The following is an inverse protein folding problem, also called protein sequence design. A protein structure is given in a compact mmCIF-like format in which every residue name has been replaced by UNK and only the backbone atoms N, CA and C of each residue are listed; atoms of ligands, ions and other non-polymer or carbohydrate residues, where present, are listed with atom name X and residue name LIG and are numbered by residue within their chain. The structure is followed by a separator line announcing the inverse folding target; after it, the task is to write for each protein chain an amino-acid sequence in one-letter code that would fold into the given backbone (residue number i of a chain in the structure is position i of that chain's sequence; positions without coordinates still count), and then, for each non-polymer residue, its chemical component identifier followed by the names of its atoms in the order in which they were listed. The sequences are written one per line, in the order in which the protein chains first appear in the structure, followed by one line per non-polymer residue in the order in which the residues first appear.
data_IF_445215986820
#
_entry.id   IF_445215986820
#
_cell.length_a   1.000
_cell.length_b   1.000
_cell.length_c   1.000
_cell.angle_alpha   90.00
_cell.angle_beta   90.00
_cell.angle_gamma   90.00
#
_symmetry.space_group_name_H-M   'P 1'
#
loop_
_entity.id
_entity.type
_entity.pdbx_description
1 polymer ?
#
# COMPACT_ATOMS: atom_id res chain seq x y z
N UNK A 1 -30.67 11.58 -21.36
CA UNK A 1 -29.73 9.88 -20.86
C UNK A 1 -28.13 10.49 -20.21
N UNK A 2 -28.27 11.04 -19.51
CA UNK A 2 -26.94 11.40 -18.77
C UNK A 2 -25.82 10.46 -18.86
N UNK A 3 -24.68 10.80 -19.34
CA UNK A 3 -23.82 10.38 -19.80
C UNK A 3 -23.02 9.27 -19.01
N UNK A 4 -23.07 7.97 -19.03
CA UNK A 4 -22.54 6.94 -17.71
C UNK A 4 -21.22 7.75 -17.47
N UNK A 5 -20.44 8.33 -16.28
CA UNK A 5 -19.31 8.77 -16.05
C UNK A 5 -18.32 7.74 -16.02
N UNK A 6 -17.32 7.96 -17.11
CA UNK A 6 -16.16 6.83 -17.63
C UNK A 6 -15.22 7.69 -16.61
N UNK A 7 -14.62 7.38 -15.64
CA UNK A 7 -13.23 7.46 -14.96
C UNK A 7 -12.52 7.42 -15.49
N UNK A 8 -12.10 6.77 -16.60
CA UNK A 8 -10.81 6.62 -17.38
C UNK A 8 -10.74 7.16 -18.24
N UNK A 9 -12.06 7.87 -18.93
CA UNK A 9 -12.26 8.32 -20.07
C UNK A 9 -11.36 10.21 -19.42
N UNK A 10 -12.23 10.70 -18.60
CA UNK A 10 -11.66 11.84 -17.57
C UNK A 10 -10.32 12.15 -16.76
N UNK A 11 -9.82 10.78 -16.20
CA UNK A 11 -8.39 10.72 -16.40
C UNK A 11 -7.33 10.97 -17.29
N UNK A 12 -7.68 9.82 -18.30
CA UNK A 12 -7.31 10.42 -19.19
C UNK A 12 -6.98 11.91 -19.94
N UNK A 13 -8.31 12.72 -19.93
CA UNK A 13 -8.30 14.14 -20.16
C UNK A 13 -7.33 15.00 -19.09
N UNK A 14 -7.31 14.29 -17.75
CA UNK A 14 -6.30 15.34 -16.31
C UNK A 14 -5.89 14.47 -16.32
N UNK A 15 -4.56 14.51 -16.56
CA UNK A 15 -3.99 13.22 -15.65
C UNK A 15 -3.40 13.21 -14.86
N UNK A 16 -3.35 14.72 -14.17
CA UNK A 16 -2.75 16.07 -12.94
C UNK A 16 -3.68 15.83 -12.46
N UNK A 17 -4.88 16.03 -12.25
CA UNK A 17 -6.15 15.93 -10.76
C UNK A 17 -5.47 15.40 -10.04
N UNK A 18 -4.73 13.96 -9.85
CA UNK A 18 -3.96 13.32 -9.25
C UNK A 18 -2.88 13.96 -8.06
N UNK A 19 -2.47 14.88 -9.06
CA UNK A 19 -1.16 15.37 -8.28
C UNK A 19 -1.63 16.80 -7.15
N UNK A 20 -0.59 16.67 -6.27
CA UNK A 20 -0.84 17.73 -5.44
C UNK A 20 0.37 18.75 -5.05
N UNK A 21 1.00 20.10 -5.25
CA UNK A 21 2.40 20.44 -5.14
C UNK A 21 2.74 20.33 -4.00
N UNK A 22 4.43 20.42 -3.90
CA UNK A 22 5.17 20.67 -3.35
C UNK A 22 4.85 21.19 -2.31
N UNK A 23 4.88 20.37 -0.82
CA UNK A 23 4.64 21.92 0.39
C UNK A 23 3.73 22.74 0.66
N UNK A 24 2.42 21.78 -0.22
CA UNK A 24 1.21 22.48 -0.23
C UNK A 24 0.52 23.38 0.88
N UNK A 25 1.22 22.91 2.31
CA UNK A 25 0.62 22.91 3.52
C UNK A 25 1.83 23.38 4.23
N UNK A 26 3.30 23.58 3.71
CA UNK A 26 4.02 24.05 4.85
C UNK A 26 3.91 25.18 4.74
N UNK A 27 4.47 26.01 5.82
CA UNK A 27 4.56 27.17 6.09
C UNK A 27 4.90 28.63 5.21
N UNK A 28 6.08 27.98 4.14
CA UNK A 28 5.99 28.42 2.90
C UNK A 28 5.31 28.30 1.79
N UNK A 29 4.48 27.51 2.09
CA UNK A 29 3.25 27.42 0.40
C UNK A 29 3.79 26.33 -0.36
N UNK A 30 3.28 26.47 -1.15
CA UNK A 30 3.40 25.39 -2.46
C UNK A 30 4.48 25.55 -3.02
N UNK A 31 5.45 25.02 -3.78
CA UNK A 31 6.66 24.66 -4.22
C UNK A 31 6.62 23.78 -5.50
N UNK A 32 7.05 24.08 -6.86
CA UNK A 32 7.34 23.70 -8.39
C UNK A 32 8.16 22.35 -8.15
N UNK A 33 7.20 22.05 -7.55
CA UNK A 33 7.07 20.17 -7.67
C UNK A 33 5.73 19.47 -7.55
N UNK A 34 6.04 17.74 -7.88
CA UNK A 34 4.74 17.04 -7.06
C UNK A 34 5.04 16.55 -5.77
N UNK A 35 4.21 17.00 -4.53
CA UNK A 35 4.66 16.78 -3.15
C UNK A 35 3.67 15.21 -3.10
N UNK A 36 2.74 15.10 -3.66
CA UNK A 36 1.96 13.89 -3.38
C UNK A 36 0.72 13.64 -4.20
N UNK A 37 1.24 12.34 -4.94
CA UNK A 37 0.46 11.63 -6.38
C UNK A 37 -0.99 10.82 -5.63
N UNK A 38 -1.69 11.11 -5.86
CA UNK A 38 -2.77 9.58 -5.75
C UNK A 38 -2.63 8.28 -6.50
N UNK A 39 -2.79 7.40 -6.29
CA UNK A 39 -2.28 6.03 -6.59
C UNK A 39 -2.77 4.92 -5.64
N UNK A 40 -3.44 3.58 -6.70
CA UNK A 40 -3.11 2.46 -6.39
C UNK A 40 -2.17 2.10 -5.56
N UNK A 41 -1.83 1.81 -4.78
CA UNK A 41 -0.55 0.95 -4.01
C UNK A 41 -0.57 -0.39 -3.13
N UNK A 42 0.66 -1.29 -3.19
CA UNK A 42 0.38 -1.98 -2.81
C UNK A 42 1.61 -1.89 -1.69
N UNK A 43 1.41 -3.02 -0.68
CA UNK A 43 2.82 -2.83 0.93
C UNK A 43 2.32 -4.28 1.84
N UNK A 44 3.65 -4.95 1.02
CA UNK A 44 4.03 -6.31 1.94
C UNK A 44 5.07 -6.27 3.06
N UNK A 45 5.13 -6.70 4.02
CA UNK A 45 5.70 -6.82 5.39
C UNK A 45 6.11 -8.36 4.78
N UNK A 46 7.33 -8.59 5.01
CA UNK A 46 7.87 -9.71 4.79
C UNK A 46 9.09 -9.97 5.43
N UNK A 47 9.92 -10.94 5.50
CA UNK A 47 11.33 -11.78 6.23
C UNK A 47 11.94 -11.97 5.22
N UNK A 48 13.27 -11.97 6.00
CA UNK A 48 14.54 -12.46 5.63
C UNK A 48 15.18 -12.27 4.21
N UNK A 49 14.80 -10.99 3.89
CA UNK A 49 15.58 -9.90 3.30
C UNK A 49 17.02 -10.39 2.39
N UNK A 50 17.87 -10.63 3.48
CA UNK A 50 19.21 -10.67 3.53
C UNK A 50 19.41 -11.80 2.82
N UNK A 51 18.43 -12.84 2.67
CA UNK A 51 18.44 -14.24 2.02
C UNK A 51 18.72 -13.95 1.01
N UNK A 52 19.63 -14.94 -0.09
CA UNK A 52 19.81 -15.31 -1.14
C UNK A 52 18.30 -15.48 -2.22
N UNK A 53 17.46 -16.62 -1.36
CA UNK A 53 16.02 -16.65 -1.70
C UNK A 53 15.18 -15.75 -2.13
N UNK A 54 15.12 -14.72 -1.25
CA UNK A 54 14.22 -13.62 -0.65
C UNK A 54 14.91 -12.49 -2.02
N UNK A 55 16.28 -12.35 -1.86
CA UNK A 55 16.42 -11.49 -2.78
C UNK A 55 16.73 -11.81 -4.80
N UNK A 56 16.38 -12.95 -4.64
CA UNK A 56 16.05 -13.44 -5.91
C UNK A 56 14.44 -13.30 -6.34
N UNK A 57 13.85 -13.52 -5.21
CA UNK A 57 12.30 -13.62 -5.20
C UNK A 57 11.91 -11.85 -5.43
N UNK A 58 12.71 -10.85 -4.39
CA UNK A 58 12.79 -9.14 -4.68
C UNK A 58 13.01 -9.43 -6.42
N UNK A 59 14.15 -9.94 -7.11
CA UNK A 59 14.61 -9.42 -8.48
C UNK A 59 13.10 -10.24 -9.46
N UNK A 60 12.72 -10.99 -9.13
CA UNK A 60 11.46 -11.56 -9.99
C UNK A 60 10.24 -11.01 -9.79
N UNK A 61 9.44 -10.08 -8.68
CA UNK A 61 8.54 -9.24 -8.43
C UNK A 61 9.25 -8.01 -8.86
N UNK A 62 10.64 -7.83 -9.27
CA UNK A 62 10.82 -6.34 -9.61
C UNK A 62 10.72 -5.99 -11.57
N UNK A 63 11.41 -7.87 -11.73
CA UNK A 63 11.13 -8.14 -13.33
C UNK A 63 9.60 -8.19 -13.75
N UNK A 64 8.98 -8.63 -13.08
CA UNK A 64 7.50 -8.29 -13.48
C UNK A 64 6.65 -7.07 -13.54
N UNK A 65 7.16 -6.29 -11.99
CA UNK A 65 6.41 -4.73 -12.24
C UNK A 65 6.73 -4.04 -13.55
N UNK A 66 7.69 -4.20 -13.93
CA UNK A 66 8.79 -3.50 -15.25
C UNK A 66 8.08 -3.79 -16.26
N UNK A 67 7.47 -5.37 -16.60
CA UNK A 67 6.34 -5.56 -17.74
C UNK A 67 5.53 -4.50 -18.06
N UNK A 68 4.87 -3.87 -17.06
CA UNK A 68 3.94 -2.48 -17.07
C UNK A 68 4.68 -1.07 -16.56
N UNK A 69 5.64 -1.05 -16.00
CA UNK A 69 6.25 0.35 -15.24
C UNK A 69 7.65 0.32 -16.59
N UNK A 70 8.33 -0.24 -17.10
CA UNK A 70 9.78 0.30 -17.11
C UNK A 70 9.87 1.38 -18.39
N UNK A 71 8.56 1.18 -19.30
CA UNK A 71 8.55 2.85 -20.10
C UNK A 71 8.90 3.81 -19.36
N UNK A 72 8.51 4.13 -18.67
CA UNK A 72 7.91 5.27 -17.47
C UNK A 72 8.80 5.40 -16.42
N UNK A 73 9.40 4.15 -15.72
CA UNK A 73 10.67 4.89 -14.92
C UNK A 73 11.62 5.90 -15.11
N UNK A 74 12.34 6.83 -14.70
CA UNK A 74 13.07 7.71 -14.75
C UNK A 74 14.06 8.07 -13.63
N UNK A 75 13.73 7.31 -12.32
CA UNK A 75 14.99 7.59 -11.59
C UNK A 75 15.02 6.31 -10.51
N UNK A 76 16.30 5.76 -10.28
CA UNK A 76 16.54 5.22 -9.27
C UNK A 76 16.98 6.03 -7.53
N UNK A 77 16.37 5.84 -7.01
CA UNK A 77 17.01 6.44 -5.12
C UNK A 77 17.36 4.97 -4.28
N UNK A 78 18.87 5.77 -3.90
CA UNK A 78 19.01 4.56 -2.96
C UNK A 78 19.56 5.29 -1.75
N UNK A 79 19.41 4.83 -0.61
CA UNK A 79 20.10 6.00 0.60
C UNK A 79 21.65 4.74 0.77
N UNK A 80 22.25 5.77 0.81
CA UNK A 80 23.76 5.29 0.89
C UNK A 80 24.55 4.43 0.18
N UNK A 81 24.12 4.09 -1.14
CA UNK A 81 24.68 3.10 -2.35
C UNK A 81 25.85 2.36 -1.78
N UNK A 82 26.63 1.62 -2.26
CA UNK A 82 28.30 0.69 -1.25
C UNK A 82 29.20 1.53 -2.73
N UNK A 83 28.13 1.84 -4.24
CA UNK A 83 29.48 2.54 -5.04
C UNK A 83 27.62 3.54 -5.74
N UNK A 84 28.84 4.29 -6.28
CA UNK A 84 27.96 5.21 -7.10
C UNK A 84 27.33 6.33 -5.98
N UNK A 85 26.25 7.04 -6.75
CA UNK A 85 25.18 8.21 -5.97
C UNK A 85 24.36 7.62 -5.61
N UNK A 86 23.44 8.26 -4.77
CA UNK A 86 22.26 7.66 -4.48
C UNK A 86 20.90 8.14 -5.27
N UNK A 87 21.14 8.90 -6.58
CA UNK A 87 20.16 9.45 -7.08
C UNK A 87 20.93 9.15 -8.58
N UNK A 88 20.35 7.86 -9.20
CA UNK A 88 20.82 8.16 -11.04
C UNK A 88 19.71 8.01 -11.44
N UNK A 89 20.10 8.07 -12.97
CA UNK A 89 18.52 7.91 -14.47
C UNK A 89 18.35 6.21 -14.20
N UNK A 90 17.42 6.13 -14.38
CA UNK A 90 16.81 4.38 -14.75
C UNK A 90 17.37 4.08 -15.79
N UNK A 91 17.73 4.80 -17.05
CA UNK A 91 18.38 4.74 -17.97
C UNK A 91 19.79 3.99 -17.58
N UNK A 92 20.97 4.46 -16.74
CA UNK A 92 22.06 4.16 -16.46
C UNK A 92 22.04 3.41 -15.39
N UNK A 93 20.89 2.80 -14.74
CA UNK A 93 20.97 2.30 -13.70
C UNK A 93 21.22 0.37 -14.09
N UNK A 94 22.01 0.04 -13.09
CA UNK A 94 22.30 -1.16 -13.35
C UNK A 94 20.99 -2.09 -13.14
N UNK A 95 21.07 -3.36 -13.25
CA UNK A 95 19.87 -4.28 -13.28
C UNK A 95 19.92 -4.76 -11.93
N UNK A 96 18.89 -4.46 -10.93
CA UNK A 96 18.36 -5.16 -9.54
C UNK A 96 19.37 -6.28 -9.67
N UNK A 97 19.19 -7.44 -9.71
CA UNK A 97 19.60 -8.70 -9.74
C UNK A 97 21.59 -8.26 -9.65
N UNK A 98 22.09 -7.33 -10.18
CA UNK A 98 23.39 -7.32 -10.44
C UNK A 98 23.81 -7.04 -9.26
N UNK A 99 23.10 -5.21 -8.86
CA UNK A 99 23.42 -4.52 -8.21
C UNK A 99 23.28 -5.60 -6.12
N UNK A 100 22.14 -6.69 -6.18
CA UNK A 100 21.92 -7.50 -5.36
C UNK A 100 22.88 -8.48 -5.24
N UNK A 101 23.50 -8.82 -6.07
CA UNK A 101 24.43 -10.22 -6.05
C UNK A 101 25.65 -9.08 -5.87
N UNK A 102 26.40 -7.79 -5.37
CA UNK A 102 27.28 -7.77 -5.02
C UNK A 102 27.12 -7.33 -3.95
N UNK A 103 25.80 -7.24 -3.47
CA UNK A 103 26.00 -6.85 -1.40
C UNK A 103 26.15 -8.19 -0.57
N UNK A 104 26.76 -8.24 0.33
CA UNK A 104 27.11 -9.22 1.18
C UNK A 104 25.51 -9.22 2.42
N UNK A 105 24.83 -10.11 2.79
CA UNK A 105 23.86 -10.53 3.79
C UNK A 105 23.65 -9.12 4.92
N UNK A 106 24.81 -8.27 5.09
CA UNK A 106 24.91 -7.55 6.41
C UNK A 106 23.95 -6.27 5.56
N UNK A 107 24.38 -6.17 4.30
CA UNK A 107 24.21 -4.54 3.17
C UNK A 107 22.92 -4.47 3.35
N UNK A 108 22.63 -3.90 4.28
CA UNK A 108 20.59 -3.50 4.03
C UNK A 108 19.91 -2.64 2.70
N UNK A 109 19.11 -3.30 2.43
CA UNK A 109 18.33 -2.74 1.37
C UNK A 109 17.22 -1.55 1.48
N UNK A 110 17.83 -0.96 -0.10
CA UNK A 110 17.16 0.51 -0.10
C UNK A 110 17.05 1.30 -1.54
N UNK A 111 15.86 0.93 -2.23
CA UNK A 111 15.64 0.70 -3.42
C UNK A 111 14.62 1.32 -4.40
N UNK A 112 14.49 2.84 -4.10
CA UNK A 112 13.45 3.38 -5.19
C UNK A 112 13.39 3.44 -6.12
N UNK A 113 12.35 2.68 -7.01
CA UNK A 113 12.42 3.14 -8.70
C UNK A 113 11.18 3.95 -9.18
N UNK A 114 11.23 5.40 -9.68
CA UNK A 114 10.20 6.37 -9.65
C UNK A 114 9.96 6.59 -11.30
N UNK A 115 8.60 7.10 -11.20
CA UNK A 115 8.29 8.20 -12.35
C UNK A 115 8.52 9.69 -12.81
N UNK A 116 8.74 9.83 -11.58
CA UNK A 116 8.68 11.70 -11.46
C UNK A 116 9.33 11.75 -12.45
N UNK A 117 9.29 13.10 -12.91
CA UNK A 117 9.63 14.15 -14.22
C UNK A 117 11.19 14.80 -13.88
N UNK A 118 10.47 15.21 -12.28
CA UNK A 118 11.79 15.76 -11.23
C UNK A 118 12.16 14.83 -10.54
N UNK A 119 13.48 14.47 -10.01
CA UNK A 119 13.90 13.66 -9.53
C UNK A 119 13.19 13.61 -7.68
N UNK A 120 12.56 14.46 -7.60
CA UNK A 120 11.73 15.44 -6.32
C UNK A 120 10.32 14.85 -6.16
N UNK A 121 10.11 14.95 -7.43
CA UNK A 121 8.49 14.13 -8.08
C UNK A 121 7.58 13.49 -7.07
N UNK A 122 6.59 13.56 -6.23
CA UNK A 122 6.22 12.02 -5.69
C UNK A 122 5.69 11.16 -7.03
N UNK A 123 5.85 10.01 -7.44
CA UNK A 123 5.48 8.85 -8.67
C UNK A 123 4.43 8.35 -8.75
N UNK A 124 3.99 8.46 -9.87
CA UNK A 124 2.89 7.64 -9.68
C UNK A 124 3.08 6.30 -10.23
N UNK A 125 4.27 5.74 -10.56
CA UNK A 125 4.79 4.44 -10.62
C UNK A 125 5.85 4.47 -9.88
N UNK A 126 5.64 3.49 -8.80
CA UNK A 126 6.68 3.33 -7.67
C UNK A 126 7.13 1.71 -7.36
N UNK A 127 8.32 1.69 -7.64
CA UNK A 127 8.83 0.17 -6.57
C UNK A 127 9.34 0.47 -5.63
N UNK A 128 9.59 0.35 -4.28
CA UNK A 128 10.27 0.34 -3.38
C UNK A 128 10.44 -1.10 -2.47
N UNK A 129 11.76 -1.19 -2.46
CA UNK A 129 12.69 -2.36 -1.78
C UNK A 129 13.11 -1.16 -0.24
N UNK A 130 12.15 -1.93 0.66
CA UNK A 130 13.29 -1.76 2.46
C UNK A 130 13.81 -2.69 3.19
N UNK A 131 14.77 -3.25 3.20
CA UNK A 131 15.34 -4.73 2.99
C UNK A 131 16.44 -5.09 4.38
N UNK A 132 15.71 -5.41 5.44
CA UNK A 132 17.08 -5.54 6.93
C UNK A 132 17.90 -6.68 6.59
N UNK A 133 18.80 -6.51 6.89
CA UNK A 133 20.36 -7.14 7.17
C UNK A 133 20.36 -8.18 8.10
N UNK A 134 20.89 -8.90 7.53
CA UNK A 134 21.29 -10.37 8.78
C UNK A 134 21.85 -10.22 10.23
N UNK A 135 22.23 -9.24 10.43
CA UNK A 135 22.76 -8.66 11.54
C UNK A 135 21.58 -8.24 12.37
N UNK A 136 20.73 -7.43 11.66
CA UNK A 136 19.15 -6.93 12.43
C UNK A 136 18.34 -8.30 12.41
N UNK A 137 18.34 -9.07 11.09
CA UNK A 137 17.13 -10.53 11.98
C UNK A 137 17.87 -11.19 12.59
N UNK A 138 19.52 -11.18 13.17
CA UNK A 138 19.70 -11.64 14.26
C UNK A 138 19.31 -11.46 15.31
N UNK A 139 18.77 -10.35 15.91
CA UNK A 139 18.02 -9.47 16.85
C UNK A 139 16.99 -9.10 16.68
N UNK A 140 16.75 -10.25 16.02
CA UNK A 140 14.94 -9.78 16.09
C UNK A 140 14.30 -8.86 15.12
N UNK A 141 15.07 -8.14 14.47
CA UNK A 141 14.26 -6.99 13.97
C UNK A 141 14.25 -7.44 12.29
N UNK A 142 14.25 -8.22 11.66
CA UNK A 142 13.98 -8.90 10.21
C UNK A 142 12.44 -8.19 9.17
N UNK A 143 11.60 -7.68 9.78
CA UNK A 143 11.07 -6.66 9.36
C UNK A 143 10.72 -6.36 8.28
N UNK A 144 10.76 -6.45 6.81
CA UNK A 144 11.27 -5.61 5.47
C UNK A 144 10.28 -5.31 5.08
N UNK A 145 9.75 -4.58 3.57
CA UNK A 145 8.66 -4.27 3.14
C UNK A 145 8.82 -4.19 1.80
N UNK A 146 8.37 -4.20 0.82
CA UNK A 146 8.08 -4.08 -0.40
C UNK A 146 6.74 -3.24 -0.76
N UNK A 147 7.05 -2.08 -1.22
CA UNK A 147 6.14 -1.60 -1.44
C UNK A 147 5.86 -0.96 -3.31
N UNK A 148 5.04 -1.20 -3.93
CA UNK A 148 4.80 -0.64 -5.44
C UNK A 148 3.16 0.12 -5.96
N UNK A 149 3.61 0.73 -6.93
CA UNK A 149 2.25 1.76 -6.81
C UNK A 149 2.28 1.37 -8.73
N UNK A 150 0.66 1.70 -8.97
CA UNK A 150 0.21 2.06 -10.68
C UNK A 150 -0.70 3.62 -9.85
N UNK A 151 -0.68 4.16 -11.88
CA UNK A 151 -1.73 5.36 -11.65
C UNK A 151 -2.87 4.77 -11.57
N UNK A 152 -3.83 5.39 -10.79
CA UNK A 152 -5.56 4.96 -11.17
C UNK A 152 -5.84 4.72 -12.26
N UNK A 153 -5.37 5.43 -13.18
CA UNK A 153 -5.84 5.23 -15.11
C UNK A 153 -5.45 3.87 -15.45
N UNK A 154 -4.52 3.31 -14.61
CA UNK A 154 -4.07 1.95 -15.40
C UNK A 154 -4.70 1.01 -14.58
N UNK A 155 -4.90 1.61 -13.54
CA UNK A 155 -5.85 0.17 -12.49
C UNK A 155 -7.14 0.51 -13.39
N UNK A 156 -8.15 1.47 -13.78
CA UNK A 156 -9.51 1.29 -13.96
C UNK A 156 -8.70 0.75 -15.88
N UNK A 157 -7.74 0.93 -16.60
CA UNK A 157 -7.72 0.22 -17.87
C UNK A 157 -7.52 -1.28 -17.57
N UNK A 158 -7.07 -1.83 -16.51
CA UNK A 158 -6.48 -2.93 -16.14
C UNK A 158 -7.07 -3.60 -14.89
N UNK A 159 -8.32 -3.61 -14.39
CA UNK A 159 -8.63 -3.95 -13.37
C UNK A 159 -8.39 -5.40 -12.48
N UNK A 160 -8.26 -6.41 -13.25
CA UNK A 160 -7.21 -7.33 -12.79
C UNK A 160 -6.03 -7.53 -12.92
N UNK A 161 -4.85 -6.29 -13.31
CA UNK A 161 -3.37 -6.58 -13.44
C UNK A 161 -2.79 -6.58 -12.16
N UNK A 162 -3.69 -5.40 -11.22
CA UNK A 162 -2.87 -4.86 -9.70
C UNK A 162 -2.84 -6.46 -9.08
N UNK A 163 -4.53 -6.40 -9.02
CA UNK A 163 -4.91 -8.10 -7.98
C UNK A 163 -3.65 -9.33 -8.12
N UNK A 164 -3.48 -9.38 -9.53
CA UNK A 164 -2.74 -10.14 -10.09
C UNK A 164 -1.41 -10.49 -9.47
N UNK A 165 -0.43 -8.84 -9.64
CA UNK A 165 0.92 -8.38 -9.25
C UNK A 165 0.63 -8.51 -7.76
N UNK A 166 -0.40 -8.61 -7.29
CA UNK A 166 -0.02 -8.41 -4.96
C UNK A 166 -0.19 -9.86 -5.10
N UNK A 167 -0.75 -10.90 -5.85
CA UNK A 167 -0.83 -12.05 -5.89
C UNK A 167 0.54 -12.67 -6.22
N UNK A 168 1.30 -12.79 -6.97
CA UNK A 168 2.31 -13.20 -7.33
C UNK A 168 3.30 -12.89 -6.46
N UNK A 169 3.13 -11.32 -6.24
CA UNK A 169 4.29 -11.04 -5.06
C UNK A 169 3.99 -11.83 -3.61
N UNK A 170 3.40 -11.70 -3.19
CA UNK A 170 2.59 -12.59 -2.01
C UNK A 170 3.09 -13.60 -2.11
N UNK A 171 3.04 -14.42 -3.28
CA UNK A 171 3.43 -16.01 -3.71
C UNK A 171 4.75 -16.40 -3.28
N UNK A 172 5.66 -14.79 -3.86
CA UNK A 172 7.40 -15.40 -3.74
C UNK A 172 7.45 -14.82 -2.82
N UNK A 173 6.81 -13.72 -1.77
CA UNK A 173 7.60 -13.43 -0.41
C UNK A 173 7.18 -14.46 0.77
N UNK A 174 5.80 -14.56 0.62
CA UNK A 174 4.85 -15.35 1.67
C UNK A 174 5.10 -13.91 3.36
N UNK A 175 4.83 -12.97 2.68
CA UNK A 175 4.63 -11.83 3.67
C UNK A 175 3.32 -12.40 5.30
N UNK A 176 3.96 -11.65 6.02
CA UNK A 176 3.19 -12.13 7.18
C UNK A 176 1.86 -11.03 7.22
N UNK A 177 1.79 -10.16 6.84
CA UNK A 177 0.43 -9.12 6.56
C UNK A 177 0.69 -8.02 5.78
N UNK A 178 -0.21 -7.47 4.74
CA UNK A 178 0.17 -6.77 4.07
C UNK A 178 -1.46 -6.32 3.58
N UNK A 179 -1.25 -5.01 2.45
CA UNK A 179 -2.66 -4.43 2.12
C UNK A 179 -2.49 -3.62 0.79
N UNK A 180 -3.61 -3.69 0.08
CA UNK A 180 -3.35 -2.75 -1.35
C UNK A 180 -4.92 -1.78 -1.43
N UNK A 181 -4.46 -0.60 -1.97
CA UNK A 181 -6.01 0.37 -2.09
C UNK A 181 -5.29 1.55 -2.40
N UNK A 182 -6.37 2.82 -2.20
CA UNK A 182 -5.86 3.99 -2.68
C UNK A 182 -4.65 4.51 -1.70
N UNK A 183 -3.95 5.20 -2.20
CA UNK A 183 -2.92 5.73 -1.15
C UNK A 183 -2.78 6.73 -1.98
N UNK A 184 -1.02 7.67 -1.46
CA UNK A 184 -0.66 8.68 -2.05
C UNK A 184 0.87 8.14 -1.33
N UNK A 185 1.53 8.21 -2.76
CA UNK A 185 2.74 7.98 -2.70
C UNK A 185 2.97 9.77 -2.60
N UNK A 186 4.39 10.15 -1.66
CA UNK A 186 4.94 11.02 -1.24
C UNK A 186 6.42 10.90 -2.11
N UNK A 187 6.90 12.51 -2.59
CA UNK A 187 8.15 12.37 -2.76
C UNK A 187 8.92 11.88 -2.06
N UNK A 188 9.99 10.93 -2.43
CA UNK A 188 11.22 10.20 -2.15
C UNK A 188 11.92 10.87 -1.19
N UNK A 189 12.34 12.21 -2.05
CA UNK A 189 13.40 13.06 -0.83
C UNK A 189 13.02 13.79 -0.08
N UNK A 190 11.78 14.54 0.03
CA UNK A 190 11.16 15.12 0.31
C UNK A 190 9.78 15.20 1.08
N UNK A 191 9.58 13.27 1.56
CA UNK A 191 8.88 13.22 2.16
C UNK A 191 7.94 14.12 3.30
N UNK A 192 9.08 14.53 4.36
CA UNK A 192 8.79 14.78 5.39
C UNK A 192 7.46 16.36 5.29
N UNK A 193 8.31 16.79 4.28
CA UNK A 193 7.34 18.54 3.95
C UNK A 193 6.05 18.35 3.10
N UNK A 194 5.44 16.81 3.30
CA UNK A 194 4.73 16.62 2.10
C UNK A 194 3.80 15.54 3.13
N UNK A 195 4.19 15.04 3.69
CA UNK A 195 3.21 14.04 5.07
C UNK A 195 1.83 15.33 5.48
N UNK A 196 2.08 16.15 5.83
CA UNK A 196 0.70 17.26 5.76
C UNK A 196 -0.29 17.46 5.23
N UNK A 197 0.40 16.78 3.35
CA UNK A 197 -1.00 16.88 2.25
C UNK A 197 -1.64 15.67 2.80
N UNK A 198 -0.92 14.81 2.63
CA UNK A 198 -1.37 13.00 3.47
C UNK A 198 -2.20 12.93 4.43
N UNK A 199 -2.32 13.67 5.40
CA UNK A 199 -2.66 13.93 6.48
C UNK A 199 -4.02 14.58 6.35
N UNK A 200 -4.21 15.60 5.50
CA UNK A 200 -5.09 16.25 5.45
C UNK A 200 -6.31 15.73 4.63
N UNK A 201 -5.94 14.85 3.48
CA UNK A 201 -6.19 13.67 2.53
C UNK A 201 -7.18 13.02 3.47
N UNK A 202 -6.15 12.16 4.09
CA UNK A 202 -7.01 11.18 5.33
C UNK A 202 -8.20 10.99 5.72
N UNK A 203 -8.15 12.71 6.61
CA UNK A 203 -9.46 12.62 7.12
C UNK A 203 -10.90 12.85 5.73
N UNK A 204 -10.47 12.62 5.11
CA UNK A 204 -11.44 13.39 3.85
C UNK A 204 -11.52 12.02 2.72
N UNK A 205 -11.03 11.34 2.79
CA UNK A 205 -10.97 9.67 1.79
C UNK A 205 -10.61 8.04 2.85
N UNK A 206 -11.62 7.97 3.63
CA UNK A 206 -11.88 6.59 4.59
C UNK A 206 -10.62 5.56 3.90
N UNK A 207 -10.99 5.70 2.33
CA UNK A 207 -9.80 4.27 1.94
C UNK A 207 -8.71 4.80 1.81
N UNK A 208 -8.21 6.14 2.58
CA UNK A 208 -7.40 6.16 1.69
C UNK A 208 -6.01 5.37 2.91
N UNK A 209 -5.10 4.79 2.28
CA UNK A 209 -3.99 4.29 3.34
C UNK A 209 -2.63 5.46 3.26
N UNK A 210 -1.90 5.42 4.57
CA UNK A 210 -1.10 6.52 5.16
C UNK A 210 0.07 6.41 5.71
N UNK A 211 0.75 6.96 5.94
CA UNK A 211 2.11 6.83 6.56
C UNK A 211 3.16 5.94 5.70
N UNK A 212 4.36 5.30 6.27
CA UNK A 212 5.71 4.72 5.25
C UNK A 212 5.84 3.96 6.14
N UNK A 213 5.49 2.96 4.96
CA UNK A 213 6.02 0.81 5.46
C UNK A 213 7.48 0.62 6.30
N UNK A 214 8.54 1.71 5.68
CA UNK A 214 9.64 1.11 6.24
C UNK A 214 9.95 1.70 7.38
N UNK A 215 9.11 3.19 7.71
CA UNK A 215 9.39 3.90 9.39
C UNK A 215 8.50 2.45 9.95
N UNK A 216 7.42 2.07 9.83
CA UNK A 216 6.70 0.80 10.78
C UNK A 216 7.39 -0.27 10.84
N UNK A 217 8.28 -0.62 9.74
CA UNK A 217 8.35 -1.63 9.97
C UNK A 217 9.60 -2.11 11.22
N UNK A 218 10.63 -0.43 10.85
CA UNK A 218 11.67 0.04 12.16
C UNK A 218 11.37 0.08 13.70
N UNK A 219 9.87 0.17 14.18
CA UNK A 219 9.10 0.53 15.76
C UNK A 219 9.32 -1.04 16.06
N UNK A 220 9.31 -0.57 17.26
CA UNK A 220 9.35 -1.86 18.46
C UNK A 220 7.83 -2.38 18.41
N UNK A 221 6.89 -0.77 18.22
CA UNK A 221 5.38 -1.44 18.52
C UNK A 221 4.76 -2.23 17.05
N UNK A 222 5.45 -2.12 16.40
CA UNK A 222 5.24 -2.93 15.63
C UNK A 222 5.53 -4.34 14.57
N UNK A 223 5.60 -5.06 15.58
CA UNK A 223 5.92 -6.43 15.93
C UNK A 223 5.48 -7.41 16.29
N UNK A 224 4.12 -7.60 16.87
CA UNK A 224 3.19 -8.88 17.15
C UNK A 224 2.26 -9.20 15.77
N UNK A 225 1.89 -10.62 16.07
CA UNK A 225 0.78 -11.16 14.83
C UNK A 225 -0.22 -9.97 15.09
N UNK A 226 0.17 -8.81 14.28
CA UNK A 226 -1.52 -7.84 14.31
C UNK A 226 -1.46 -7.40 12.57
N UNK A 227 -2.52 -6.63 12.33
CA UNK A 227 -2.34 -5.77 11.06
C UNK A 227 -2.24 -4.34 11.33
N UNK A 228 -1.52 -3.52 10.33
CA UNK A 228 -1.96 -2.09 10.43
C UNK A 228 -3.48 -1.67 9.97
N UNK A 229 -3.78 -2.31 8.83
CA UNK A 229 -5.40 -2.07 8.58
C UNK A 229 -5.61 -2.79 8.06
N UNK A 230 -6.98 -2.60 7.18
CA UNK A 230 -7.51 -3.21 6.32
C UNK A 230 -7.69 -1.82 4.95
N UNK A 231 -7.95 -2.87 3.74
CA UNK A 231 -7.88 -2.43 2.50
C UNK A 231 -8.41 -3.05 1.02
N UNK A 232 -8.98 -2.57 0.14
CA UNK A 232 -9.22 -3.08 -0.76
C UNK A 232 -8.54 -4.94 -0.97
N UNK A 233 -7.07 -4.92 -1.14
CA UNK A 233 -6.56 -6.07 -1.05
C UNK A 233 -6.37 -5.94 0.51
N UNK A 234 -6.37 -6.87 1.29
CA UNK A 234 -5.66 -7.68 2.89
C UNK A 234 -5.09 -8.74 2.80
N UNK A 235 -3.69 -8.95 2.96
CA UNK A 235 -3.30 -9.97 2.91
C UNK A 235 -2.92 -10.16 4.32
N UNK A 236 -3.19 -11.58 4.98
CA UNK A 236 -2.68 -12.51 6.03
C UNK A 236 -2.02 -13.65 5.95
N UNK A 237 -0.99 -13.96 6.92
CA UNK A 237 -0.43 -14.95 6.59
C UNK A 237 -1.26 -16.15 7.89
N UNK A 238 -0.83 -17.15 8.11
CA UNK A 238 -1.56 -18.32 8.78
C UNK A 238 -1.92 -18.32 10.25
N UNK A 239 -0.94 -17.47 10.43
CA UNK A 239 -0.72 -17.11 12.21
C UNK A 239 -1.74 -16.23 12.30
N UNK A 240 -2.11 -15.01 11.48
CA UNK A 240 -3.76 -14.27 11.79
C UNK A 240 -4.44 -14.70 11.47
N UNK A 241 -4.77 -15.76 10.39
CA UNK A 241 -5.97 -16.06 10.21
C UNK A 241 -6.24 -17.22 11.38
N UNK A 242 -5.43 -17.90 12.20
CA UNK A 242 -5.69 -19.23 12.86
C UNK A 242 -6.43 -18.05 13.74
N UNK A 243 -6.34 -16.55 14.44
CA UNK A 243 -6.34 -15.90 15.59
C UNK A 243 -7.85 -15.76 15.18
N UNK A 244 -8.51 -15.93 13.53
CA UNK A 244 -9.39 -14.88 13.57
C UNK A 244 -10.58 -16.70 13.32
N UNK A 245 -10.02 -18.10 13.75
CA UNK A 245 -10.99 -19.62 13.97
C UNK A 245 -10.36 -20.07 12.17
N UNK A 246 -9.76 -19.42 11.37
CA UNK A 246 -9.38 -19.82 9.66
C UNK A 246 -9.85 -19.47 9.06
N UNK A 247 -9.85 -19.49 7.68
CA UNK A 247 -10.77 -19.43 6.29
C UNK A 247 -12.01 -19.74 6.78
N UNK A 248 -12.81 -20.74 6.72
CA UNK A 248 -14.14 -20.84 6.70
C UNK A 248 -14.79 -20.01 7.87
N UNK A 249 -14.64 -19.69 8.83
CA UNK A 249 -14.89 -18.53 10.00
C UNK A 249 -14.69 -17.63 9.13
N UNK A 250 -13.89 -16.96 8.41
CA UNK A 250 -13.82 -15.95 8.51
C UNK A 250 -14.66 -15.54 6.69
N UNK A 251 -14.95 -16.52 5.92
CA UNK A 251 -15.80 -16.61 5.14
C UNK A 251 -17.27 -16.60 5.54
N UNK A 252 -17.50 -17.28 6.65
CA UNK A 252 -19.11 -17.13 7.33
C UNK A 252 -19.89 -15.69 7.19
N UNK A 253 -18.53 -14.92 7.99
CA UNK A 253 -19.22 -13.73 7.94
C UNK A 253 -19.10 -12.54 7.15
N UNK A 254 -18.71 -12.71 5.75
CA UNK A 254 -18.77 -12.08 4.37
C UNK A 254 -19.27 -12.32 3.49
N UNK A 255 -20.40 -11.43 2.95
CA UNK A 255 -20.77 -11.67 2.02
C UNK A 255 -20.23 -12.44 0.41
N UNK A 256 -20.22 -13.34 0.09
CA UNK A 256 -18.98 -14.00 -0.78
C UNK A 256 -19.74 -12.97 -2.33
N UNK A 257 -21.08 -12.27 -2.24
CA UNK A 257 -20.81 -11.73 -3.58
C UNK A 257 -20.39 -10.33 -3.82
N UNK A 258 -19.38 -9.77 -2.82
CA UNK A 258 -18.51 -8.54 -2.28
C UNK A 258 -17.06 -9.06 -1.81
N UNK A 259 -16.80 -10.26 -1.61
CA UNK A 259 -15.50 -10.85 -1.06
C UNK A 259 -14.94 -11.53 -1.62
N UNK A 260 -13.93 -11.82 -1.78
CA UNK A 260 -12.88 -13.00 -2.36
C UNK A 260 -12.13 -13.05 -1.93
N UNK A 261 -11.34 -14.57 -2.09
CA UNK A 261 -10.15 -14.89 -0.94
C UNK A 261 -9.50 -15.73 -1.72
N UNK A 262 -8.13 -15.47 -1.91
CA UNK A 262 -7.10 -16.08 -2.74
C UNK A 262 -5.69 -16.58 -1.83
N UNK A 263 -5.60 -17.79 -2.29
CA UNK A 263 -4.65 -18.87 -1.54
C UNK A 263 -3.20 -18.39 -1.95
N UNK A 264 -2.16 -17.71 -1.22
CA UNK A 264 -0.67 -17.38 -1.59
C UNK A 264 -0.01 -18.55 -1.40
N UNK A 265 -1.01 -19.82 -0.93
CA UNK A 265 0.60 -20.36 -0.14
C UNK A 265 0.83 -20.24 1.37
N UNK A 266 0.89 -19.10 1.93
CA UNK A 266 1.63 -19.07 3.17
C UNK A 266 0.45 -18.35 4.12
N UNK A 267 -0.63 -18.08 3.56
CA UNK A 267 -1.79 -17.79 4.01
C UNK A 267 -3.15 -16.98 2.78
N UNK A 268 -3.94 -15.80 3.32
CA UNK A 268 -4.79 -15.64 2.52
C UNK A 268 -4.83 -14.15 1.98
N UNK A 269 -5.09 -13.53 0.55
CA UNK A 269 -5.54 -12.40 0.11
C UNK A 269 -7.21 -12.25 0.52
N UNK A 270 -7.92 -11.08 0.77
CA UNK A 270 -8.85 -10.87 0.86
C UNK A 270 -9.16 -9.52 -0.05
N UNK A 271 -9.81 -9.77 -0.92
CA UNK A 271 -10.63 -8.82 -1.64
C UNK A 271 -11.90 -8.32 -0.97
N UNK A 272 -11.65 -6.90 -0.91
CA UNK A 272 -13.12 -6.35 -0.19
C UNK A 272 -13.84 -5.58 -0.91
N UNK A 273 -14.83 -5.79 -1.91
CA UNK A 273 -15.11 -4.74 -3.33
C UNK A 273 -14.54 -5.42 -4.42
N UNK A 274 -15.68 -4.80 -5.05
CA UNK A 274 -15.00 -5.32 -6.98
C UNK A 274 -14.03 -4.51 -7.08
N UNK A 275 -13.76 -3.20 -6.61
CA UNK A 275 -13.00 -2.17 -6.87
C UNK A 275 -12.19 -1.48 -5.95
N UNK A 276 -11.12 -1.09 -5.86
CA UNK A 276 -10.16 -0.07 -4.69
C UNK A 276 -11.58 1.13 -4.48
N UNK A 277 -11.98 1.15 -3.77
CA UNK A 277 -12.68 2.25 -3.02
C UNK A 277 -11.68 3.60 -1.78
N UNK A 278 -12.03 4.73 -2.22
CA UNK A 278 -12.09 6.38 -1.30
C UNK A 278 -13.11 6.49 -0.03
N UNK A 279 -14.03 6.14 -0.77
CA UNK A 279 -15.12 6.40 -0.05
C UNK A 279 -16.42 7.49 -0.59
N UNK A 280 -17.55 7.42 -0.38
CA UNK A 280 -18.76 8.21 -1.14
C UNK A 280 -19.67 8.45 -0.16
N UNK A 281 -20.52 9.46 -0.42
CA UNK A 281 -22.13 9.69 0.21
C UNK A 281 -21.70 10.25 1.86
N UNK A 282 -23.14 10.33 2.07
CA UNK A 282 -22.83 11.23 3.40
C UNK A 282 -21.94 10.81 4.38
N UNK A 283 -21.89 9.78 4.51
CA UNK A 283 -20.84 9.05 5.22
C UNK A 283 -20.04 7.82 4.68
N UNK A 284 -18.56 8.95 4.34
CA UNK A 284 -17.80 8.40 2.98
C UNK A 284 -17.27 6.84 3.31
N UNK A 285 -17.27 5.79 4.59
CA UNK A 285 -16.63 4.97 4.64
C UNK A 285 -16.85 3.92 3.28
N UNK A 286 -16.24 2.69 2.75
CA UNK A 286 -16.59 1.85 2.01
C UNK A 286 -16.89 0.48 3.30
N UNK A 287 -18.27 0.16 2.45
CA UNK A 287 -19.06 -0.55 3.53
C UNK A 287 -18.17 -2.02 3.80
N UNK A 288 -17.79 -2.09 2.55
CA UNK A 288 -16.73 -3.42 2.21
C UNK A 288 -16.06 -3.44 3.39
N UNK A 289 -15.15 -1.96 3.82
CA UNK A 289 -14.14 -2.22 4.64
C UNK A 289 -14.54 -2.29 5.61
N UNK A 290 -15.53 -1.32 5.97
CA UNK A 290 -16.33 -1.53 7.57
C UNK A 290 -16.24 -2.76 7.75
N UNK A 291 -17.06 -3.36 7.24
CA UNK A 291 -17.76 -4.59 7.45
C UNK A 291 -15.89 -5.63 7.51
N UNK A 292 -15.19 -5.87 6.75
CA UNK A 292 -13.98 -6.24 7.05
C UNK A 292 -12.94 -5.95 7.77
N UNK A 293 -13.23 -4.67 8.36
CA UNK A 293 -12.82 -4.05 9.61
C UNK A 293 -13.12 -4.75 10.73
N UNK A 294 -14.87 -5.04 10.83
CA UNK A 294 -15.37 -5.11 11.91
C UNK A 294 -14.97 -6.39 12.46
N UNK A 295 -14.28 -7.47 11.61
CA UNK A 295 -14.42 -9.09 11.65
C UNK A 295 -12.48 -9.03 11.79
N UNK A 296 -11.78 -7.97 11.58
CA UNK A 296 -10.74 -8.24 11.95
C UNK A 296 -10.11 -7.49 12.58
N UNK A 297 -11.00 -6.28 13.29
CA UNK A 297 -10.92 -5.87 14.80
C UNK A 297 -10.04 -6.08 15.84
N UNK A 298 -10.85 -7.47 16.46
CA UNK A 298 -9.54 -7.92 17.52
C UNK A 298 -7.77 -8.39 16.97
N UNK A 299 -7.54 -8.46 15.42
CA UNK A 299 -6.06 -8.66 15.63
C UNK A 299 -5.47 -7.17 14.37
N UNK A 300 -6.36 -6.27 14.66
CA UNK A 300 -5.81 -4.84 13.84
C UNK A 300 -5.32 -4.09 15.53
N UNK A 301 -4.08 -3.16 15.18
CA UNK A 301 -2.88 -2.57 15.90
C UNK A 301 -3.73 -1.68 16.66
N UNK A 302 -4.03 -1.43 17.96
CA UNK A 302 -4.68 -0.34 18.87
C UNK A 302 -3.80 1.50 18.38
N UNK A 303 -2.44 0.85 18.46
CA UNK A 303 -1.88 2.08 18.16
C UNK A 303 -0.55 1.78 17.77
N UNK A 304 0.35 2.34 16.85
CA UNK A 304 1.40 2.22 15.95
C UNK A 304 2.51 3.31 16.27
N UNK A 305 1.94 4.14 17.63
CA UNK A 305 2.54 5.51 17.91
C UNK A 305 2.33 6.73 16.99
N UNK A 306 3.26 6.25 15.46
CA UNK A 306 3.10 7.80 14.53
C UNK A 306 3.26 6.94 13.40
N UNK A 307 2.55 7.33 12.51
CA UNK A 307 2.33 6.69 10.75
C UNK A 307 3.28 8.02 10.04
N UNK A 308 3.23 9.36 10.80
CA UNK A 308 4.14 10.79 10.41
C UNK A 308 5.38 11.02 11.15
N UNK A 309 5.76 11.38 10.45
CA UNK A 309 7.33 12.34 11.43
C UNK A 309 6.88 13.11 12.08
N UNK A 310 7.95 13.71 13.65
CA UNK A 310 7.14 14.60 14.35
C UNK A 310 6.82 16.13 13.62
N UNK A 311 5.87 16.80 13.95
CA UNK A 311 5.29 17.95 13.87
C UNK A 311 6.67 18.92 13.85
N UNK A 312 7.30 20.14 12.69
CA UNK A 312 8.34 20.77 13.21
C UNK A 312 7.64 22.55 13.27
N UNK A 313 6.73 22.72 12.98
CA UNK A 313 6.01 24.08 12.60
C UNK A 313 4.59 23.92 12.88
N UNK A 314 4.00 23.09 13.60
CA UNK A 314 2.53 22.75 13.95
C UNK A 314 1.67 22.48 13.10
N UNK A 315 2.46 22.31 11.71
CA UNK A 315 1.63 21.30 10.49
C UNK A 315 0.99 19.73 10.99
N UNK A 316 -0.18 19.83 10.28
CA UNK A 316 -0.82 18.40 10.46
C UNK A 316 0.28 17.37 10.15
N UNK A 317 -0.01 16.24 11.46
CA UNK A 317 0.38 14.71 11.02
C UNK A 317 0.01 13.88 11.86
N UNK A 318 -0.27 12.57 11.81
CA UNK A 318 -0.59 11.55 11.58
C UNK A 318 0.55 10.85 12.95
N UNK A 319 0.00 11.44 14.23
CA UNK A 319 0.88 10.85 15.51
C UNK A 319 0.33 11.39 16.54
N UNK A 320 0.49 9.86 17.58
CA UNK A 320 -0.16 9.51 18.84
C UNK A 320 -1.66 9.43 18.23
N UNK A 321 -2.45 10.20 19.07
CA UNK A 321 -4.20 10.33 18.68
C UNK A 321 -4.66 10.30 17.38
N UNK A 322 -3.64 11.17 16.71
CA UNK A 322 -4.13 11.46 15.31
C UNK A 322 -4.06 9.97 14.31
N UNK A 323 -3.10 9.43 14.91
CA UNK A 323 -2.79 7.92 14.17
C UNK A 323 -3.32 6.55 14.17
N UNK A 324 -4.02 6.61 15.64
CA UNK A 324 -5.02 6.10 16.30
C UNK A 324 -6.30 5.87 15.95
N UNK A 325 -6.36 7.52 15.61
CA UNK A 325 -7.89 7.85 14.98
C UNK A 325 -7.95 7.20 13.72
N UNK A 326 -6.60 7.12 13.30
CA UNK A 326 -6.63 6.80 11.47
C UNK A 326 -6.61 5.05 11.18
N UNK A 327 -6.20 4.87 12.40
CA UNK A 327 -6.07 2.80 12.56
C UNK A 327 -7.44 2.84 12.70
N UNK A 328 -8.76 3.41 13.66
CA UNK A 328 -9.84 3.11 14.08
C UNK A 328 -10.77 3.54 13.34
N UNK A 329 -10.57 4.77 11.88
CA UNK A 329 -11.35 5.07 10.77
C UNK A 329 -12.72 4.44 10.56
N UNK A 330 -12.33 3.14 10.42
CA UNK A 330 -13.57 2.31 10.15
C UNK A 330 -14.32 1.53 10.63
N UNK A 331 -14.22 2.42 12.18
CA UNK A 331 -14.81 1.44 13.49
C UNK A 331 -16.09 1.99 13.55
N UNK A 332 -17.28 1.43 13.20
CA UNK A 332 -18.94 1.18 14.06
C UNK A 332 -19.26 1.06 15.29
N UNK A 333 -20.46 1.21 15.43
CA UNK A 333 -20.94 0.43 17.04
C UNK A 333 -21.73 -1.25 15.93
N UNK A 334 -21.49 -2.21 17.03
CA UNK A 334 -22.03 -3.33 16.47
C UNK A 334 -23.15 -3.21 16.24
N UNK A 335 -24.27 -2.75 16.65
CA UNK A 335 -25.90 -2.60 16.14
C UNK A 335 -25.53 -1.46 15.15
N UNK A 336 -24.89 -1.37 13.91
CA UNK A 336 -25.09 -0.23 12.90
C UNK A 336 -24.12 -1.53 12.06
N UNK A 337 -23.94 -2.86 12.25
CA UNK A 337 -22.83 -3.68 10.75
C UNK A 337 -24.56 -4.28 10.33
N UNK A 338 -25.55 -4.70 10.63
CA UNK A 338 -26.46 -5.08 9.73
C UNK A 338 -26.81 -3.62 8.71
N UNK A 339 -27.16 -2.26 8.87
CA UNK A 339 -27.40 -1.58 7.98
C UNK A 339 -26.26 -1.10 7.22
N UNK A 340 -24.71 -1.08 7.49
CA UNK A 340 -23.92 -1.58 6.87
C UNK A 340 -23.77 -2.59 5.72
N UNK A 341 -24.30 -4.31 6.22
CA UNK A 341 -24.56 -5.19 5.31
C UNK A 341 -25.44 -4.66 4.73
N UNK A 342 -26.49 -4.40 4.79
CA UNK A 342 -27.61 -3.78 3.77
C UNK A 342 -26.89 -2.71 2.71
N UNK A 343 -26.36 -1.52 3.01
CA UNK A 343 -25.44 -0.79 2.54
C UNK A 343 -24.79 -1.75 0.76
N UNK A 344 -23.73 -2.78 1.62
CA UNK A 344 -22.83 -3.14 0.72
C UNK A 344 -24.05 -4.21 -0.22
N UNK A 345 -25.10 -4.47 0.08
CA UNK A 345 -25.62 -5.69 -0.74
C UNK A 345 -26.38 -4.50 -1.81
N UNK A 346 -27.28 -3.58 -1.39
CA UNK A 346 -27.50 -2.74 -2.36
C UNK A 346 -26.97 -1.54 -3.30
N UNK A 347 -26.03 -1.02 -2.47
CA UNK A 347 -25.70 -0.07 -3.20
C UNK A 347 -24.22 -0.42 -3.91
N UNK A 348 -23.20 -1.23 -3.19
CA UNK A 348 -22.21 -1.65 -3.90
C UNK A 348 -22.38 -2.95 -5.27
N UNK A 349 -20.88 -2.66 -5.86
CA UNK A 349 -20.97 -3.54 -7.17
C UNK A 349 -20.91 -4.90 -7.01
N UNK A 350 -21.86 -5.99 -7.36
CA UNK A 350 -20.98 -6.89 -7.29
C UNK A 350 -19.48 -7.31 -8.02
N UNK A 351 -19.35 -8.83 -6.95
CA UNK A 351 -17.92 -9.50 -7.78
C UNK A 351 -18.35 -10.14 -9.02
N UNK A 352 -17.49 -10.50 -10.53
CA UNK A 352 -17.75 -10.99 -11.18
C UNK A 352 -16.59 -11.34 -12.11
N UNK A 353 -16.53 -12.06 -13.20
CA UNK A 353 -15.30 -11.79 -13.87
C UNK A 353 -14.50 -11.04 -14.45
N UNK A 354 -14.64 -9.88 -14.68
CA UNK A 354 -14.34 -8.23 -14.57
C UNK A 354 -13.50 -7.98 -13.55
N UNK A 355 -13.60 -8.40 -12.48
CA UNK A 355 -13.25 -7.91 -11.27
C UNK A 355 -12.61 -8.81 -10.66
N UNK A 356 -12.79 -9.95 -10.44
CA UNK A 356 -12.04 -11.29 -9.88
C UNK A 356 -11.36 -12.18 -11.07
N UNK A 357 -10.53 -12.90 -10.12
CA UNK A 357 -9.25 -13.78 -10.66
C UNK A 357 -10.51 -15.37 -10.46
N UNK A 358 -10.32 -16.17 -11.35
CA UNK A 358 -10.81 -17.27 -11.34
C UNK A 358 -10.47 -18.07 -10.07
N UNK A 359 -9.10 -18.07 -9.82
CA UNK A 359 -8.48 -18.85 -8.76
C UNK A 359 -9.36 -18.51 -7.79
N UNK A 360 -10.30 -17.47 -7.38
CA UNK A 360 -10.72 -16.80 -5.94
C UNK A 360 -11.22 -18.61 -5.58
N UNK A 361 -11.26 -18.78 -4.14
CA UNK A 361 -11.86 -19.86 -3.11
C UNK A 361 -13.05 -19.32 -3.00
#
# INVERSE_FOLDING_TARGET
MEKEFNLAEELAKQPHLLEMPGNLLMKGGPEDYIGAALCLRGTLYFKEAHTPLVREALCQCFDEFKRCAAPRLTWLWREEPPEGKPLTAYSDAKPLREMLASMDEDYPLSFYYSSGKQSIDAPDWHFEIFGQSAWEAKIGRDLSVLEFSVPLLYQEQNPLSFLRLLLDFARRLAPEQGYAGHAYNLSPTSRDNNEPTEAFMAARIPGLDVGTASLLANIPEFKPTRIKTVSWLTVLDQQRLELLGGLDALRSQLPSSHFAFYDYGAGVVIQAGAYPSGGDGEDPRPAAYVLLNQVLKGIRYETVGSLHGGSHDGELRLVGWSADQWLKRLDVDESDIPAWRARLLGDEPYLDATNTLPERL
#
